data_IF_907503105789
#
_entry.id   IF_907503105789
#
_cell.length_a   1.000
_cell.length_b   1.000
_cell.length_c   1.000
_cell.angle_alpha   90.00
_cell.angle_beta   90.00
_cell.angle_gamma   90.00
#
_symmetry.space_group_name_H-M   'P 1'
#
loop_
_entity.id
_entity.type
_entity.pdbx_description
1 polymer ?
#
# COMPACT_ATOMS: atom_id res chain seq x y z
N UNK A 1 14.34 -14.58 -2.15
CA UNK A 1 14.10 -13.68 -1.84
C UNK A 1 14.51 -13.16 -2.23
N UNK A 2 14.76 -13.67 -1.98
CA UNK A 2 15.20 -12.59 -1.36
C UNK A 2 14.79 -11.98 -0.86
N UNK A 3 14.53 -12.31 0.32
CA UNK A 3 14.38 -11.09 1.04
C UNK A 3 14.42 -9.66 0.49
N UNK A 4 13.67 -9.05 0.83
CA UNK A 4 13.98 -7.79 0.87
C UNK A 4 15.10 -6.96 1.96
N UNK A 5 15.79 -6.33 2.28
CA UNK A 5 16.82 -5.74 2.37
C UNK A 5 15.26 -4.86 3.08
N UNK A 6 15.58 -4.80 4.34
CA UNK A 6 14.44 -4.08 5.21
C UNK A 6 15.62 -2.53 5.46
N UNK A 7 15.18 -1.60 4.54
CA UNK A 7 16.09 -0.13 4.87
C UNK A 7 15.01 0.25 5.66
N UNK A 8 15.72 1.23 6.65
CA UNK A 8 15.12 1.94 7.70
C UNK A 8 14.46 3.36 7.10
N UNK A 9 13.28 3.60 7.49
CA UNK A 9 12.72 4.93 6.61
C UNK A 9 13.59 5.89 6.66
N UNK A 10 14.27 6.41 7.78
CA UNK A 10 14.91 7.64 7.91
C UNK A 10 16.12 7.15 6.91
N UNK A 11 17.03 6.07 6.50
CA UNK A 11 17.62 6.07 5.76
C UNK A 11 16.91 6.47 4.02
N UNK A 12 15.94 5.67 3.87
CA UNK A 12 15.64 6.17 2.57
C UNK A 12 15.02 7.71 2.46
N UNK A 13 14.66 8.17 3.33
CA UNK A 13 14.35 9.37 3.49
C UNK A 13 15.07 10.21 3.41
N UNK A 14 16.13 10.13 3.92
CA UNK A 14 17.58 10.89 3.71
C UNK A 14 18.40 10.58 2.77
N UNK A 15 18.06 9.81 1.74
CA UNK A 15 18.85 9.35 0.38
C UNK A 15 18.17 10.36 -0.55
N UNK A 16 16.69 10.79 -0.39
CA UNK A 16 16.03 11.32 -1.16
C UNK A 16 16.57 13.04 -1.00
N UNK A 17 16.26 13.74 -2.27
CA UNK A 17 16.93 14.95 -2.02
C UNK A 17 15.69 16.05 -1.14
N UNK A 18 16.02 16.57 -0.58
CA UNK A 18 15.22 17.57 0.32
C UNK A 18 13.93 17.79 0.04
N UNK A 19 14.02 18.06 -1.42
CA UNK A 19 12.86 19.04 -2.29
C UNK A 19 11.78 18.04 -2.57
N UNK A 20 12.57 16.36 -2.72
CA UNK A 20 11.56 15.65 -2.84
C UNK A 20 10.89 14.72 -1.66
N UNK A 21 11.59 14.76 -0.69
CA UNK A 21 11.11 14.68 0.58
C UNK A 21 9.98 15.42 0.81
N UNK A 22 9.84 16.65 0.54
CA UNK A 22 8.80 17.53 1.31
C UNK A 22 7.78 17.62 0.19
N UNK A 23 8.07 17.45 -1.18
CA UNK A 23 6.57 16.57 -1.91
C UNK A 23 5.78 15.88 -1.39
N UNK A 24 6.48 14.18 -1.09
CA UNK A 24 6.09 13.54 -0.52
C UNK A 24 5.30 13.33 0.75
N UNK A 25 6.01 14.48 1.92
CA UNK A 25 5.57 14.46 3.25
C UNK A 25 4.02 15.55 2.77
N UNK A 26 4.54 16.56 2.11
CA UNK A 26 2.84 17.48 1.23
C UNK A 26 1.80 16.45 1.05
N UNK A 27 2.41 15.57 -0.21
CA UNK A 27 1.91 14.93 -0.74
C UNK A 27 0.59 14.55 0.46
N UNK A 28 1.27 13.31 1.60
CA UNK A 28 0.59 12.66 2.40
C UNK A 28 0.20 13.69 3.39
N UNK A 29 0.00 14.52 3.36
CA UNK A 29 -0.69 15.85 4.14
C UNK A 29 -2.12 15.98 3.57
N UNK A 30 -1.83 16.45 2.35
CA UNK A 30 -3.01 16.36 2.00
C UNK A 30 -3.97 15.10 1.12
N UNK A 31 -3.26 13.97 1.08
CA UNK A 31 -4.41 13.06 0.83
C UNK A 31 -5.01 12.53 1.86
N UNK A 32 -4.78 12.61 3.25
CA UNK A 32 -4.89 12.86 4.61
C UNK A 32 -6.55 13.83 5.30
N UNK A 33 -5.94 15.19 4.66
CA UNK A 33 -7.02 16.12 4.65
C UNK A 33 -8.15 15.73 3.39
N UNK A 34 -8.26 14.64 2.54
CA UNK A 34 -8.74 14.87 1.77
C UNK A 34 -10.04 13.23 2.13
N UNK A 35 -9.02 12.63 3.22
CA UNK A 35 -10.13 11.22 3.51
C UNK A 35 -10.46 11.38 4.52
N UNK A 36 -12.11 11.53 4.19
CA UNK A 36 -13.12 11.31 5.24
C UNK A 36 -13.61 9.98 5.43
N UNK A 37 -13.44 8.97 4.83
CA UNK A 37 -14.15 8.08 4.43
C UNK A 37 -13.47 6.43 4.56
N UNK A 38 -13.50 5.51 5.36
CA UNK A 38 -12.55 4.10 5.72
C UNK A 38 -13.21 3.55 4.90
N UNK A 39 -12.52 2.24 4.07
CA UNK A 39 -13.33 1.55 2.87
C UNK A 39 -12.43 0.10 3.27
N UNK A 40 -13.43 -1.09 3.54
CA UNK A 40 -12.98 -2.53 3.16
C UNK A 40 -12.30 -2.52 2.31
N UNK A 41 -11.51 -3.84 1.92
CA UNK A 41 -11.11 -4.34 0.90
C UNK A 41 -11.84 -4.88 0.05
N UNK A 42 -13.42 -5.20 0.72
CA UNK A 42 -14.34 -5.50 -0.23
C UNK A 42 -15.26 -4.21 -1.07
N UNK A 43 -15.22 -3.31 -0.48
CA UNK A 43 -15.48 -1.93 -1.11
C UNK A 43 -14.53 -1.11 -1.43
N UNK A 44 -13.82 -1.42 -1.48
CA UNK A 44 -12.07 -1.14 -2.59
C UNK A 44 -12.31 -1.76 -3.82
N UNK A 45 -12.40 -2.83 -3.71
CA UNK A 45 -12.73 -4.05 -5.01
C UNK A 45 -13.97 -3.56 -6.23
N UNK A 46 -15.03 -3.63 -5.09
CA UNK A 46 -16.47 -3.13 -5.73
C UNK A 46 -16.41 -1.30 -6.59
N UNK A 47 -15.29 -0.76 -5.93
CA UNK A 47 -15.05 0.71 -6.56
C UNK A 47 -14.62 0.54 -7.72
N UNK A 48 -13.37 -0.04 -8.15
CA UNK A 48 -13.04 -1.03 -9.05
C UNK A 48 -13.48 -1.66 -10.21
N UNK A 49 -14.76 -1.73 -9.96
CA UNK A 49 -15.98 -2.87 -10.64
C UNK A 49 -15.51 -4.15 -10.89
N UNK A 50 -14.33 -5.06 -9.69
CA UNK A 50 -14.21 -6.02 -10.01
C UNK A 50 -14.27 -6.99 -9.03
N UNK A 51 -15.12 -8.00 -9.71
CA UNK A 51 -15.38 -9.64 -9.07
C UNK A 51 -14.49 -10.55 -7.74
N UNK A 52 -15.13 -10.76 -6.96
CA UNK A 52 -14.10 -11.79 -6.43
C UNK A 52 -13.37 -13.01 -6.87
N UNK A 53 -13.58 -13.29 -8.10
CA UNK A 53 -13.55 -14.57 -9.07
C UNK A 53 -12.16 -13.70 -10.08
N UNK A 54 -12.90 -12.17 -10.30
CA UNK A 54 -11.49 -11.90 -10.94
C UNK A 54 -10.12 -11.65 -10.59
N UNK A 55 -10.44 -11.08 -9.33
CA UNK A 55 -9.70 -10.86 -8.31
C UNK A 55 -8.72 -11.86 -8.09
N UNK A 56 -9.47 -12.78 -7.50
CA UNK A 56 -8.93 -14.20 -7.23
C UNK A 56 -7.94 -14.99 -8.19
N UNK A 57 -8.46 -14.44 -9.59
CA UNK A 57 -7.85 -14.87 -11.10
C UNK A 57 -6.41 -14.07 -10.96
N UNK A 58 -6.05 -12.63 -11.11
CA UNK A 58 -5.26 -12.13 -10.98
C UNK A 58 -3.96 -12.63 -9.92
N UNK A 59 -4.73 -12.63 -8.85
CA UNK A 59 -3.48 -13.16 -7.14
C UNK A 59 -3.12 -14.58 -7.55
N UNK A 60 -3.76 -15.49 -8.51
CA UNK A 60 -3.43 -16.61 -8.49
C UNK A 60 -4.09 -17.50 -7.59
N UNK A 61 -5.12 -16.95 -6.72
CA UNK A 61 -5.88 -18.04 -5.60
C UNK A 61 -7.23 -18.05 -6.27
N UNK A 62 -7.57 -19.25 -4.77
CA UNK A 62 -9.20 -19.71 -5.16
C UNK A 62 -9.63 -18.37 -4.67
N UNK A 63 -11.23 -18.28 -5.52
CA UNK A 63 -12.22 -17.34 -5.32
C UNK A 63 -12.62 -17.40 -3.18
N UNK A 64 -12.56 -18.33 -3.12
CA UNK A 64 -13.01 -18.39 -1.15
C UNK A 64 -11.90 -18.09 -0.77
N UNK A 65 -10.44 -17.87 -0.99
CA UNK A 65 -9.37 -17.63 0.02
C UNK A 65 -9.42 -15.60 -0.48
N UNK A 66 -10.18 -14.80 -1.56
CA UNK A 66 -10.46 -14.10 -1.71
C UNK A 66 -11.65 -13.60 -0.63
N UNK A 67 -12.58 -14.37 -0.72
CA UNK A 67 -13.45 -14.19 0.15
C UNK A 67 -13.30 -13.94 1.55
N UNK A 68 -12.62 -15.21 2.25
CA UNK A 68 -11.92 -14.88 3.34
C UNK A 68 -11.23 -14.17 3.67
N UNK A 69 -9.86 -13.19 2.82
CA UNK A 69 -9.04 -12.00 2.87
C UNK A 69 -10.15 -11.10 3.21
N UNK A 70 -11.59 -10.82 2.72
CA UNK A 70 -12.43 -9.92 2.81
C UNK A 70 -12.42 -10.23 3.88
N UNK A 71 -13.09 -10.61 4.71
CA UNK A 71 -13.57 -11.10 5.94
C UNK A 71 -12.52 -11.13 6.98
N UNK A 72 -11.45 -11.13 6.56
CA UNK A 72 -10.16 -10.88 8.14
C UNK A 72 -10.46 -9.03 8.45
N UNK A 73 -10.02 -9.46 9.38
CA UNK A 73 -9.94 -8.17 10.74
C UNK A 73 -9.05 -7.77 10.70
N UNK A 74 -7.71 -8.86 10.50
CA UNK A 74 -6.40 -8.08 10.67
C UNK A 74 -5.05 -9.06 9.23
N UNK A 75 -5.80 -8.67 8.15
CA UNK A 75 -4.63 -9.22 7.10
C UNK A 75 -3.46 -8.92 6.96
N UNK A 76 -2.62 -9.53 6.75
CA UNK A 76 -1.37 -9.15 6.44
C UNK A 76 -1.11 -8.37 5.47
N UNK A 77 0.15 -7.00 5.67
CA UNK A 77 0.12 -6.25 5.34
C UNK A 77 1.07 -6.27 3.75
N UNK A 78 1.53 -7.84 3.67
CA UNK A 78 1.88 -7.73 2.57
C UNK A 78 0.73 -8.82 1.22
N UNK A 79 -0.29 -8.76 2.35
CA UNK A 79 -1.45 -9.64 0.82
C UNK A 79 -2.31 -8.47 0.74
N UNK A 80 -2.18 -7.18 1.69
CA UNK A 80 -2.89 -6.03 0.98
C UNK A 80 -2.29 -5.34 0.07
N UNK A 81 -0.96 -5.51 0.51
CA UNK A 81 -0.08 -5.02 -0.80
C UNK A 81 -0.58 -5.13 -2.26
N UNK A 82 -0.45 -6.75 -2.66
CA UNK A 82 -0.53 -7.85 -3.48
C UNK A 82 -2.07 -7.67 -3.85
N UNK A 83 -3.17 -6.77 -2.75
CA UNK A 83 -4.74 -7.43 -3.15
C UNK A 83 -4.45 -6.07 -3.97
N UNK A 84 -4.23 -4.42 -3.49
CA UNK A 84 -4.46 -3.73 -3.95
C UNK A 84 -3.91 -3.44 -5.49
N UNK A 85 -2.61 -4.09 -5.18
CA UNK A 85 -1.64 -3.87 -6.68
C UNK A 85 -2.55 -4.70 -8.23
N UNK A 86 -3.22 -5.59 -7.14
CA UNK A 86 -3.98 -6.33 -8.33
C UNK A 86 -5.59 -5.41 -8.83
N UNK A 87 -6.12 -5.01 -8.28
CA UNK A 87 -6.98 -3.62 -8.21
C UNK A 87 -6.56 -2.81 -8.94
N UNK A 88 -5.11 -2.53 -9.20
CA UNK A 88 -4.26 -0.99 -10.13
C UNK A 88 -4.25 -0.38 -9.34
N UNK A 89 -3.82 -0.44 -7.55
CA UNK A 89 -3.59 0.66 -7.17
C UNK A 89 -2.33 0.38 -6.53
N UNK A 90 -1.91 1.27 -5.76
CA UNK A 90 -0.44 1.36 -4.36
C UNK A 90 -1.28 1.51 -3.09
N UNK A 91 -0.57 0.66 -2.23
CA UNK A 91 -0.35 0.97 -1.00
C UNK A 91 0.47 1.50 -0.72
N UNK A 92 0.26 2.86 0.42
CA UNK A 92 1.06 3.50 1.09
C UNK A 92 0.63 3.79 2.35
N UNK A 93 1.94 3.37 3.38
CA UNK A 93 1.43 3.29 5.61
C UNK A 93 1.91 4.79 5.14
N UNK A 94 0.85 5.45 6.06
CA UNK A 94 1.20 6.72 6.43
C UNK A 94 0.93 6.24 7.87
N UNK A 95 2.18 7.48 8.51
CA UNK A 95 1.81 7.31 9.96
C UNK A 95 1.31 8.65 10.47
N UNK A 96 0.29 8.97 11.49
CA UNK A 96 0.13 9.93 11.78
C UNK A 96 0.13 10.13 13.63
N UNK A 97 0.65 11.28 14.02
CA UNK A 97 0.53 11.69 15.34
C UNK A 97 0.17 12.84 15.89
N UNK A 98 -0.72 13.38 17.09
CA UNK A 98 -1.09 14.69 17.48
C UNK A 98 -0.23 15.87 17.62
N UNK A 99 1.03 15.46 17.62
CA UNK A 99 2.10 16.48 18.18
C UNK A 99 2.76 16.74 17.08
N UNK A 100 2.78 16.37 15.52
CA UNK A 100 3.99 16.63 14.19
C UNK A 100 2.99 16.06 13.34
N UNK A 101 3.80 16.63 12.13
CA UNK A 101 2.81 16.50 10.75
C UNK A 101 3.09 14.84 10.73
N UNK A 102 2.04 14.17 9.57
CA UNK A 102 2.01 13.09 9.23
C UNK A 102 3.07 12.35 8.74
N UNK A 103 3.75 11.04 8.51
CA UNK A 103 4.63 10.65 7.99
C UNK A 103 4.56 9.69 6.87
N UNK A 104 5.22 9.68 5.80
CA UNK A 104 5.14 8.63 5.15
C UNK A 104 6.36 7.46 5.22
N UNK A 105 5.68 6.15 5.48
CA UNK A 105 6.69 5.40 6.23
C UNK A 105 7.04 4.74 4.97
N UNK A 106 6.56 3.98 4.39
CA UNK A 106 6.65 3.34 2.97
C UNK A 106 6.20 2.67 2.06
N UNK A 107 6.57 2.90 0.77
CA UNK A 107 5.62 3.00 -0.27
C UNK A 107 5.96 1.96 -1.31
N UNK A 108 5.20 0.50 -0.70
CA UNK A 108 5.53 -0.82 -1.48
C UNK A 108 5.98 -1.34 -2.25
N UNK A 109 5.08 -0.08 -3.49
CA UNK A 109 4.71 -0.29 -4.66
C UNK A 109 6.85 0.57 -5.16
N UNK A 110 7.00 1.36 -4.34
CA UNK A 110 8.66 1.57 -4.63
C UNK A 110 9.89 0.40 -4.45
N UNK A 111 9.34 -0.15 -3.41
CA UNK A 111 10.09 -1.27 -3.04
C UNK A 111 10.21 -2.32 -3.84
N UNK A 112 8.75 -2.53 -4.13
CA UNK A 112 8.32 -3.55 -5.46
C UNK A 112 9.29 -3.38 -6.54
N UNK A 113 9.08 -1.84 -6.96
CA UNK A 113 9.70 -1.58 -8.03
C UNK A 113 11.19 -1.70 -8.40
N UNK A 114 11.84 -1.84 -6.89
CA UNK A 114 13.04 -1.84 -6.80
C UNK A 114 13.73 -2.93 -6.86
N UNK A 115 12.94 -4.31 -6.28
CA UNK A 115 13.30 -5.47 -6.65
C UNK A 115 12.61 -5.91 -7.83
N UNK A 116 11.76 -5.69 -8.52
CA UNK A 116 11.43 -5.64 -10.17
C UNK A 116 12.95 -5.36 -10.68
N UNK A 117 13.21 -4.48 -10.83
CA UNK A 117 14.35 -3.92 -11.53
C UNK A 117 15.44 -5.03 -11.22
N UNK A 118 15.97 -5.61 -9.93
CA UNK A 118 17.30 -5.95 -9.41
C UNK A 118 16.52 -7.29 -10.10
N UNK A 119 15.62 -7.81 -10.53
CA UNK A 119 15.16 -9.33 -10.92
C UNK A 119 15.73 -9.04 -12.00
#
# INVERSE_FOLDING_TARGET
MKAYKTIPFEDVMSALPAKRRKAIEAKGRELLEKIDRRASLAELRKSRKISQAKLADVLGVKQMQVSRLERRKDPRLSTLRRSVEALGGQLTLIATFPDQEPMVLVSPSAEKSRATRIT
#
